data_IF_999953812451
#
_entry.id   IF_999953812451
#
_cell.length_a   1.000
_cell.length_b   1.000
_cell.length_c   1.000
_cell.angle_alpha   90.00
_cell.angle_beta   90.00
_cell.angle_gamma   90.00
#
_symmetry.space_group_name_H-M   'P 1'
#
loop_
_entity.id
_entity.type
_entity.pdbx_description
1 polymer ?
#
# COMPACT_ATOMS: atom_id res chain seq x y z
N UNK A 1 -3.99 47.12 8.93
CA UNK A 1 -4.02 45.73 8.81
C UNK A 1 -5.83 45.72 8.82
N UNK A 2 -6.11 45.52 7.64
CA UNK A 2 -7.87 45.71 7.39
C UNK A 2 -8.25 44.09 7.63
N UNK A 3 -9.66 43.47 8.33
CA UNK A 3 -9.96 42.95 9.11
C UNK A 3 -10.30 41.65 7.65
N UNK A 4 -10.64 42.69 6.82
CA UNK A 4 -11.19 41.78 5.16
C UNK A 4 -10.22 40.96 4.70
N UNK A 5 -8.89 41.83 4.59
CA UNK A 5 -7.66 40.60 4.10
C UNK A 5 -7.19 39.59 4.75
N UNK A 6 -7.20 40.04 6.50
CA UNK A 6 -7.47 38.97 7.00
C UNK A 6 -8.18 37.20 7.25
N UNK A 7 -9.17 38.06 6.67
CA UNK A 7 -10.11 37.24 6.92
C UNK A 7 -10.40 35.95 5.06
N UNK A 8 -9.66 36.85 4.27
CA UNK A 8 -9.64 36.19 2.71
C UNK A 8 -8.34 35.15 3.11
N UNK A 9 -7.16 35.54 3.89
CA UNK A 9 -5.89 34.62 3.83
C UNK A 9 -6.31 33.85 4.52
N UNK A 10 -7.58 33.83 5.94
CA UNK A 10 -7.93 32.86 6.46
C UNK A 10 -8.21 31.30 5.99
N UNK A 11 -9.53 31.90 4.86
CA UNK A 11 -10.06 30.86 3.72
C UNK A 11 -8.94 30.50 3.17
N UNK A 12 -8.59 31.09 2.26
CA UNK A 12 -7.45 30.64 1.55
C UNK A 12 -6.41 29.41 2.48
N UNK A 13 -5.92 29.36 3.14
CA UNK A 13 -5.25 28.80 4.44
C UNK A 13 -6.15 27.59 4.79
N UNK A 14 -7.37 27.87 4.55
CA UNK A 14 -8.32 26.88 5.23
C UNK A 14 -8.54 25.54 4.02
N UNK A 15 -8.82 26.82 2.38
CA UNK A 15 -8.91 25.74 1.79
C UNK A 15 -7.28 25.12 0.96
N UNK A 16 -6.47 25.78 1.61
CA UNK A 16 -5.18 24.72 0.92
C UNK A 16 -5.02 23.39 2.39
N UNK A 17 -5.03 23.80 3.44
CA UNK A 17 -5.66 22.65 4.51
C UNK A 17 -6.30 21.79 3.99
N UNK A 18 -7.57 22.18 3.69
CA UNK A 18 -8.60 21.55 3.16
C UNK A 18 -8.16 20.29 2.23
N UNK A 19 -8.08 20.94 0.77
CA UNK A 19 -7.34 19.80 0.08
C UNK A 19 -6.38 18.67 0.18
N UNK A 20 -5.22 19.60 1.45
CA UNK A 20 -3.96 18.67 1.89
C UNK A 20 -4.85 17.47 2.31
N UNK A 21 -5.46 17.82 3.39
CA UNK A 21 -6.38 16.67 3.77
C UNK A 21 -7.14 15.50 2.96
N UNK A 22 -8.10 15.99 2.48
CA UNK A 22 -8.76 15.26 1.39
C UNK A 22 -8.21 14.56 0.68
N UNK A 23 -6.76 14.95 -0.12
CA UNK A 23 -5.60 14.32 -0.90
C UNK A 23 -5.05 13.13 -0.05
N UNK A 24 -4.56 13.45 0.87
CA UNK A 24 -4.26 11.87 1.70
C UNK A 24 -5.18 11.12 2.15
N UNK A 25 -6.07 11.59 2.49
CA UNK A 25 -7.31 10.63 2.68
C UNK A 25 -7.74 9.40 1.82
N UNK A 26 -8.01 10.46 0.36
CA UNK A 26 -8.05 9.63 -1.01
C UNK A 26 -6.80 8.76 -0.97
N UNK A 27 -5.65 9.23 -0.83
CA UNK A 27 -4.30 8.28 -1.12
C UNK A 27 -4.51 7.36 -0.21
N UNK A 28 -4.63 7.23 0.89
CA UNK A 28 -4.83 6.38 2.05
C UNK A 28 -5.96 5.24 1.51
N UNK A 29 -7.04 5.52 1.22
CA UNK A 29 -7.85 4.89 1.15
C UNK A 29 -7.29 3.80 -0.13
N UNK A 30 -6.62 4.63 -1.75
CA UNK A 30 -5.90 3.50 -2.36
C UNK A 30 -4.87 2.32 -2.34
N UNK A 31 -4.42 3.84 -0.98
CA UNK A 31 -3.28 2.58 -0.58
C UNK A 31 -3.95 1.24 -0.10
N UNK A 32 -4.89 1.21 0.81
CA UNK A 32 -5.41 0.33 1.77
C UNK A 32 -6.19 -0.79 0.49
N UNK A 33 -6.72 -0.14 -0.38
CA UNK A 33 -7.36 -1.52 -1.57
C UNK A 33 -6.12 -1.72 -2.60
N UNK A 34 -5.20 -1.37 -2.42
CA UNK A 34 -3.86 -2.35 -3.21
C UNK A 34 -4.00 -3.59 -2.48
N UNK A 35 -4.32 -4.65 -3.46
CA UNK A 35 -4.02 -6.17 -3.73
C UNK A 35 -3.10 -7.29 -4.90
N UNK A 36 -2.44 -7.81 -4.30
CA UNK A 36 -2.26 -8.75 -5.56
C UNK A 36 -2.10 -9.56 -5.70
N UNK A 37 -2.66 -10.54 -6.59
CA UNK A 37 -3.55 -12.17 -6.66
C UNK A 37 -2.41 -12.39 -7.72
N UNK A 38 -1.07 -13.69 -7.08
CA UNK A 38 -0.51 -14.39 -8.33
C UNK A 38 -0.77 -15.99 -8.23
N UNK A 39 -0.72 -16.27 -9.18
CA UNK A 39 -1.10 -18.09 -9.26
C UNK A 39 0.00 -18.37 -10.03
N UNK A 40 0.63 -19.60 -9.66
CA UNK A 40 1.83 -20.35 -10.43
C UNK A 40 1.25 -20.88 -11.09
N UNK A 41 2.73 -21.15 -12.83
CA UNK A 41 2.56 -21.65 -13.83
C UNK A 41 1.73 -22.97 -13.67
N UNK A 42 2.01 -23.86 -12.95
CA UNK A 42 1.31 -24.96 -12.68
C UNK A 42 -0.24 -25.32 -12.12
N UNK A 43 -0.97 -23.68 -12.17
CA UNK A 43 -1.85 -23.51 -10.79
C UNK A 43 -2.17 -24.48 -10.07
N UNK A 44 -0.98 -24.59 -8.88
CA UNK A 44 -1.30 -25.20 -8.30
C UNK A 44 -1.09 -24.59 -6.73
N UNK A 45 -0.45 -22.97 -7.11
CA UNK A 45 -0.59 -22.37 -6.01
C UNK A 45 -0.91 -20.80 -5.82
N UNK A 46 -1.93 -19.96 -5.18
CA UNK A 46 -1.85 -18.87 -5.32
C UNK A 46 -1.83 -18.41 -4.23
N UNK A 47 -1.71 -17.07 -4.55
CA UNK A 47 -0.48 -16.12 -3.27
C UNK A 47 -1.39 -15.07 -3.06
N UNK A 48 -2.26 -14.25 -2.34
CA UNK A 48 -2.30 -12.68 -2.47
C UNK A 48 -1.68 -12.15 -1.47
N UNK A 49 -1.29 -10.64 -2.03
CA UNK A 49 -0.36 -9.81 -1.41
C UNK A 49 -0.71 -8.91 -0.96
N UNK A 50 -1.26 -7.78 -0.08
CA UNK A 50 -1.33 -6.87 0.78
C UNK A 50 -0.21 -5.63 0.21
N UNK A 51 -1.04 -4.26 0.64
CA UNK A 51 -0.21 -3.01 0.50
C UNK A 51 1.29 -3.02 0.85
N UNK A 52 1.68 -3.64 2.27
CA UNK A 52 3.02 -3.77 2.76
C UNK A 52 3.74 -4.77 1.99
N UNK A 53 3.29 -5.40 1.03
CA UNK A 53 3.87 -6.73 0.75
C UNK A 53 3.97 -7.54 1.77
N UNK A 54 3.15 -7.94 2.54
CA UNK A 54 2.75 -8.43 3.44
C UNK A 54 1.62 -9.93 2.56
N UNK A 55 2.52 -11.63 2.75
CA UNK A 55 1.51 -12.45 2.35
C UNK A 55 -0.08 -12.25 3.21
N UNK A 56 -1.22 -12.02 2.62
CA UNK A 56 -2.40 -12.27 3.10
C UNK A 56 -3.30 -13.41 3.22
N UNK A 57 -2.46 -14.08 1.91
CA UNK A 57 -3.43 -15.48 1.69
C UNK A 57 -2.34 -16.15 1.05
N UNK A 58 -2.29 -17.61 1.35
CA UNK A 58 -1.57 -18.69 0.24
C UNK A 58 -2.99 -19.95 0.23
N UNK A 59 -2.98 -20.01 -1.13
CA UNK A 59 -3.71 -21.09 -1.16
C UNK A 59 -2.76 -22.33 -1.99
N UNK A 60 -3.46 -23.51 -1.70
CA UNK A 60 -2.98 -24.88 -2.27
C UNK A 60 -3.96 -25.41 -3.40
N UNK A 61 -3.21 -25.59 -4.52
CA UNK A 61 -5.02 -26.72 -5.18
C UNK A 61 -4.27 -28.22 -4.98
N UNK A 62 -5.61 -28.50 -4.25
CA UNK A 62 -5.49 -30.25 -3.68
C UNK A 62 -4.44 -31.08 -5.05
N UNK A 63 -4.45 -30.95 -5.84
CA UNK A 63 -3.79 -31.42 -6.65
C UNK A 63 -2.53 -31.91 -6.31
N UNK A 64 -1.80 -31.08 -5.66
CA UNK A 64 -0.35 -30.89 -4.93
C UNK A 64 -0.09 -32.33 -4.24
N UNK A 65 -1.28 -33.35 -3.48
CA UNK A 65 -1.41 -34.41 -3.47
C UNK A 65 -1.32 -35.53 -4.15
N UNK A 66 -1.30 -35.13 -5.44
CA UNK A 66 -1.51 -36.32 -6.39
C UNK A 66 0.12 -36.80 -6.92
N UNK A 67 0.80 -35.81 -6.31
CA UNK A 67 2.76 -36.14 -6.84
C UNK A 67 3.36 -35.40 -6.26
N UNK A 68 3.33 -35.91 -4.77
CA UNK A 68 3.65 -35.06 -3.83
C UNK A 68 5.67 -35.19 -3.90
N UNK A 69 5.92 -33.50 -3.85
CA UNK A 69 6.72 -33.05 -3.71
C UNK A 69 7.23 -31.86 -3.53
N UNK A 70 7.50 -32.10 -2.32
CA UNK A 70 7.63 -30.74 -0.92
C UNK A 70 9.00 -29.77 -1.46
N UNK A 71 10.18 -30.82 -2.24
CA UNK A 71 11.23 -29.42 -2.33
C UNK A 71 10.72 -28.00 -3.43
N UNK A 72 10.04 -29.12 -4.83
CA UNK A 72 9.47 -28.23 -5.69
C UNK A 72 8.32 -27.66 -5.15
N UNK A 73 7.50 -27.62 -4.73
CA UNK A 73 5.99 -27.17 -4.27
C UNK A 73 6.76 -25.86 -3.42
N UNK A 74 8.07 -25.85 -2.43
CA UNK A 74 8.71 -25.17 -1.45
C UNK A 74 9.07 -23.82 -2.53
N UNK A 75 10.21 -24.34 -3.50
CA UNK A 75 9.60 -23.39 -4.97
C UNK A 75 9.14 -22.38 -5.36
N UNK A 76 7.97 -23.05 -6.11
CA UNK A 76 6.98 -22.82 -6.71
C UNK A 76 6.33 -21.71 -5.56
N UNK A 77 6.15 -21.71 -4.35
CA UNK A 77 5.16 -21.11 -3.25
C UNK A 77 5.80 -19.86 -3.13
N UNK A 78 7.56 -19.76 -2.78
CA UNK A 78 8.40 -18.76 -2.71
C UNK A 78 8.67 -17.96 -4.00
N UNK A 79 8.47 -18.51 -4.89
CA UNK A 79 8.25 -17.73 -6.28
C UNK A 79 7.48 -17.20 -6.69
N UNK A 80 6.14 -17.79 -6.03
CA UNK A 80 4.95 -16.86 -6.42
C UNK A 80 4.75 -16.03 -5.64
N UNK A 81 5.14 -16.02 -3.92
CA UNK A 81 5.46 -14.86 -3.67
C UNK A 81 6.05 -13.99 -3.99
N UNK A 82 7.61 -14.18 -4.67
CA UNK A 82 8.38 -13.16 -4.77
C UNK A 82 7.35 -11.79 -5.99
N UNK A 83 6.67 -12.80 -6.83
CA UNK A 83 5.83 -12.47 -7.99
C UNK A 83 4.79 -11.48 -7.57
N UNK A 84 4.22 -12.10 -6.87
CA UNK A 84 3.03 -11.26 -5.95
C UNK A 84 3.25 -10.12 -5.30
N UNK A 85 4.59 -10.27 -4.45
CA UNK A 85 5.22 -8.79 -3.97
C UNK A 85 5.43 -8.31 -4.81
N UNK A 86 6.26 -8.30 -5.35
CA UNK A 86 6.75 -7.25 -6.87
C UNK A 86 5.64 -6.84 -7.66
N UNK A 87 4.67 -7.69 -7.76
CA UNK A 87 3.12 -6.70 -8.33
C UNK A 87 2.89 -5.82 -7.68
N UNK A 88 2.60 -5.79 -6.19
CA UNK A 88 2.21 -5.36 -4.96
C UNK A 88 2.88 -4.10 -5.27
N UNK A 89 4.46 -3.92 -4.76
CA UNK A 89 4.96 -2.63 -4.56
C UNK A 89 4.90 -1.98 -6.05
N UNK A 90 4.91 -2.36 -7.56
CA UNK A 90 4.89 -2.09 -8.27
C UNK A 90 3.43 -1.19 -7.88
N UNK A 91 2.75 -1.89 -8.21
CA UNK A 91 1.31 -1.13 -7.72
C UNK A 91 1.07 0.28 -6.87
N UNK A 92 1.60 -0.12 -5.79
CA UNK A 92 2.32 1.11 -4.41
C UNK A 92 2.69 2.44 -5.02
N UNK A 93 4.10 1.97 -5.91
CA UNK A 93 4.83 2.36 -6.72
C UNK A 93 3.90 3.87 -7.43
N UNK A 94 2.85 2.63 -8.29
CA UNK A 94 2.28 3.99 -9.35
C UNK A 94 0.72 4.73 -8.61
N UNK A 95 0.86 4.62 -7.46
CA UNK A 95 -0.20 5.03 -6.76
C UNK A 95 0.20 6.30 -5.67
N UNK A 96 1.66 6.52 -5.59
CA UNK A 96 2.37 6.94 -5.09
C UNK A 96 3.48 7.74 -5.54
N UNK A 97 3.60 7.80 -6.63
CA UNK A 97 4.38 8.83 -7.88
C UNK A 97 3.93 10.29 -7.75
N UNK A 98 2.41 10.53 -8.12
CA UNK A 98 1.93 11.88 -7.84
C UNK A 98 2.13 12.77 -6.77
N UNK A 99 2.53 12.35 -5.66
CA UNK A 99 2.64 12.95 -4.72
C UNK A 99 3.95 12.69 -4.04
N UNK A 100 4.86 12.27 -4.30
CA UNK A 100 6.24 12.30 -4.18
C UNK A 100 7.26 12.96 -4.80
N UNK A 101 7.91 13.97 -4.62
CA UNK A 101 8.67 14.55 -5.66
C UNK A 101 10.26 12.95 -5.81
N UNK A 102 10.40 13.16 -7.16
CA UNK A 102 11.15 11.79 -7.84
C UNK A 102 12.21 11.32 -7.18
N UNK A 103 13.19 12.72 -5.98
CA UNK A 103 14.30 12.69 -5.23
C UNK A 103 14.10 11.40 -3.57
N UNK A 104 12.67 11.54 -3.57
CA UNK A 104 12.08 11.03 -2.09
C UNK A 104 11.70 9.43 -2.40
N UNK A 105 11.17 8.84 -3.45
CA UNK A 105 11.08 7.65 -3.79
C UNK A 105 11.79 6.74 -3.90
N UNK A 106 13.30 6.89 -4.24
CA UNK A 106 14.14 5.98 -4.24
C UNK A 106 14.61 5.89 -2.58
N UNK A 107 14.75 6.99 -1.68
CA UNK A 107 15.27 6.59 -0.59
C UNK A 107 14.10 5.57 0.75
N UNK A 108 13.01 5.91 0.36
CA UNK A 108 11.73 5.31 1.38
C UNK A 108 11.07 4.01 1.20
N UNK A 109 11.03 3.57 -0.49
CA UNK A 109 10.55 1.98 -0.26
C UNK A 109 11.46 0.96 0.06
N UNK A 110 12.68 1.01 0.35
CA UNK A 110 13.33 -0.58 0.87
C UNK A 110 13.49 -0.40 2.23
N UNK A 111 13.30 0.83 2.75
CA UNK A 111 13.25 0.87 4.26
C UNK A 111 11.81 1.34 5.44
N UNK A 112 11.36 1.73 4.76
CA UNK A 112 10.25 2.70 5.82
C UNK A 112 8.86 2.96 5.17
N UNK A 113 8.03 2.09 4.17
CA UNK A 113 6.88 1.78 4.33
C UNK A 113 5.96 2.04 5.12
N UNK A 114 6.22 1.12 6.73
CA UNK A 114 6.01 0.80 7.84
C UNK A 114 5.80 2.41 8.13
N UNK A 115 6.92 3.53 8.32
CA UNK A 115 7.04 4.78 8.88
C UNK A 115 6.30 5.79 8.42
N UNK A 116 5.69 5.49 6.84
CA UNK A 116 4.65 6.27 6.29
C UNK A 116 3.36 5.93 6.61
N UNK A 117 3.17 4.51 6.61
CA UNK A 117 1.95 4.30 6.94
C UNK A 117 1.65 4.22 8.87
N UNK A 118 2.26 4.46 9.57
CA UNK A 118 2.77 4.82 11.03
C UNK A 118 2.25 5.83 11.04
N UNK A 119 2.81 7.40 10.60
CA UNK A 119 2.96 8.50 10.42
C UNK A 119 1.45 8.60 9.98
N UNK A 120 0.95 8.20 9.07
CA UNK A 120 -0.52 8.47 8.29
C UNK A 120 -1.23 7.92 9.64
N UNK A 121 -0.95 6.60 10.46
CA UNK A 121 -1.93 6.47 12.02
C UNK A 121 -2.03 7.61 12.92
N UNK A 122 -0.80 7.88 12.74
CA UNK A 122 -0.05 8.75 14.16
C UNK A 122 -1.24 10.52 13.99
N UNK A 123 -1.17 11.08 12.43
CA UNK A 123 -2.05 12.02 12.73
C UNK A 123 -3.25 12.08 12.39
N UNK A 124 -3.92 11.05 12.89
CA UNK A 124 -5.25 10.76 13.37
C UNK A 124 -5.33 11.06 14.76
N UNK A 125 -5.95 12.06 15.33
CA UNK A 125 -6.21 12.42 16.58
C UNK A 125 -7.63 11.62 16.94
N UNK A 126 -7.63 10.48 17.62
CA UNK A 126 -8.65 9.21 17.86
C UNK A 126 -10.01 10.19 18.11
N UNK A 127 -11.09 9.99 17.32
CA UNK A 127 -12.24 10.70 17.69
C UNK A 127 -12.48 10.03 18.75
N UNK A 128 -12.62 10.75 20.08
CA UNK A 128 -13.55 10.61 21.16
C UNK A 128 -14.90 9.87 21.12
N UNK A 129 -15.40 8.57 21.68
CA UNK A 129 -16.62 8.15 22.06
C UNK A 129 -16.15 6.73 22.88
N UNK A 130 -15.98 7.01 24.05
CA UNK A 130 -17.04 6.58 24.85
C UNK A 130 -16.38 7.17 26.57
#
# INVERSE_FOLDING_TARGET
MDVHGLRARADELMAQFDRMRSGAADLQQQLRAVSATVTSDDGLVTVTVGPRGQVTKVELDPRIYRRPNAAQLSVTVTETIRAATAQTMAEVERICRPLVPDAQFQAHIDFDLEGIFRQLDTDLPGGDRN
#
